data_IF_554323778119
#
_entry.id   IF_554323778119
#
_cell.length_a   1.000
_cell.length_b   1.000
_cell.length_c   1.000
_cell.angle_alpha   90.00
_cell.angle_beta   90.00
_cell.angle_gamma   90.00
#
_symmetry.space_group_name_H-M   'P 1'
#
loop_
_entity.id
_entity.type
_entity.pdbx_description
1 polymer ?
#
# COMPACT_ATOMS: atom_id res chain seq x y z
N UNK A 1 -30.59 5.97 -66.42
CA UNK A 1 -29.95 7.47 -66.02
C UNK A 1 -30.30 7.48 -64.80
N UNK A 2 -29.61 7.05 -63.74
CA UNK A 2 -29.45 7.66 -62.46
C UNK A 2 -30.82 7.03 -61.37
N UNK A 3 -30.62 6.29 -60.78
CA UNK A 3 -29.80 5.85 -59.34
C UNK A 3 -31.15 6.29 -58.29
N UNK A 4 -31.53 6.15 -57.12
CA UNK A 4 -31.24 5.44 -56.00
C UNK A 4 -31.79 4.90 -55.26
N UNK A 5 -31.53 3.52 -54.57
CA UNK A 5 -32.09 2.63 -54.04
C UNK A 5 -31.53 2.71 -52.60
N UNK A 6 -32.45 2.28 -51.32
CA UNK A 6 -31.77 1.93 -49.77
C UNK A 6 -31.39 3.63 -48.91
N UNK A 7 -32.07 3.26 -47.58
CA UNK A 7 -31.81 3.32 -46.54
C UNK A 7 -32.59 3.84 -45.63
N UNK A 8 -33.61 2.84 -45.38
CA UNK A 8 -34.42 2.86 -44.43
C UNK A 8 -34.89 2.08 -43.29
N UNK A 9 -33.84 0.68 -43.18
CA UNK A 9 -34.11 -0.35 -42.13
C UNK A 9 -32.85 -0.39 -40.97
N UNK A 10 -32.50 1.10 -40.74
CA UNK A 10 -31.22 0.92 -39.53
C UNK A 10 -31.37 1.81 -39.01
N UNK A 11 -32.59 2.23 -37.76
CA UNK A 11 -32.87 2.90 -37.19
C UNK A 11 -33.63 2.64 -35.99
N UNK A 12 -33.52 1.35 -35.58
CA UNK A 12 -33.96 0.67 -34.03
C UNK A 12 -33.37 0.17 -33.45
N UNK A 13 -32.10 0.13 -33.63
CA UNK A 13 -31.04 -0.89 -32.48
C UNK A 13 -30.13 -0.06 -31.45
N UNK A 14 -30.55 1.50 -31.42
CA UNK A 14 -29.44 2.46 -30.57
C UNK A 14 -30.18 2.99 -29.20
N UNK A 15 -31.32 2.66 -28.93
CA UNK A 15 -32.23 3.21 -28.12
C UNK A 15 -32.31 2.72 -26.40
N UNK A 16 -31.57 1.36 -26.61
CA UNK A 16 -31.93 0.81 -25.42
C UNK A 16 -31.08 0.97 -23.95
N UNK A 17 -29.48 1.80 -24.44
CA UNK A 17 -29.08 2.24 -23.46
C UNK A 17 -29.11 3.53 -22.89
N UNK A 18 -30.40 4.04 -22.05
CA UNK A 18 -30.29 5.03 -21.71
C UNK A 18 -31.71 5.18 -20.49
N UNK A 19 -31.66 3.95 -20.28
CA UNK A 19 -32.66 3.81 -18.82
C UNK A 19 -32.16 4.11 -17.62
N UNK A 20 -32.32 5.03 -16.56
CA UNK A 20 -31.78 5.23 -15.24
C UNK A 20 -31.98 3.79 -14.46
N UNK A 21 -30.96 3.67 -13.73
CA UNK A 21 -30.64 3.27 -13.23
C UNK A 21 -31.76 3.17 -11.46
N UNK A 22 -32.27 2.59 -11.52
CA UNK A 22 -33.62 2.66 -10.37
C UNK A 22 -32.73 2.08 -9.29
N UNK A 23 -33.16 3.14 -7.97
CA UNK A 23 -32.66 2.58 -6.62
C UNK A 23 -33.14 1.67 -6.08
N UNK A 24 -31.98 1.06 -5.81
CA UNK A 24 -32.53 -0.49 -4.91
C UNK A 24 -33.12 -0.38 -3.64
N UNK A 25 -34.12 -1.42 -3.18
CA UNK A 25 -34.36 -1.34 -2.04
C UNK A 25 -34.12 -1.35 -1.36
N UNK A 26 -34.06 -1.71 0.42
CA UNK A 26 -33.77 -2.67 1.21
C UNK A 26 -33.90 -3.63 1.47
N UNK A 27 -33.79 -4.89 1.52
CA UNK A 27 -34.25 -6.41 1.30
C UNK A 27 -34.16 -7.18 2.40
N UNK A 28 -34.18 -7.41 3.17
CA UNK A 28 -34.61 -8.14 4.37
C UNK A 28 -34.58 -9.58 3.62
N UNK A 29 -33.62 -10.27 3.55
CA UNK A 29 -33.63 -11.94 3.72
C UNK A 29 -34.06 -12.55 4.86
N UNK A 30 -35.07 -13.45 4.78
CA UNK A 30 -35.30 -14.28 5.75
C UNK A 30 -34.37 -15.40 5.99
N UNK A 31 -33.71 -14.91 6.97
CA UNK A 31 -31.95 -15.66 7.17
C UNK A 31 -32.88 -16.71 7.93
N UNK A 32 -32.13 -17.84 7.59
CA UNK A 32 -31.72 -19.16 8.41
C UNK A 32 -30.77 -18.47 8.83
N UNK A 33 -30.96 -18.33 10.43
CA UNK A 33 -29.92 -17.57 11.06
C UNK A 33 -28.59 -18.39 11.22
N UNK A 34 -27.43 -18.56 10.49
CA UNK A 34 -26.26 -19.44 10.53
C UNK A 34 -25.86 -18.78 12.57
N UNK A 35 -25.86 -19.79 13.61
CA UNK A 35 -25.64 -19.48 14.56
C UNK A 35 -23.60 -18.87 14.62
N UNK A 36 -23.36 -18.29 14.71
CA UNK A 36 -22.12 -17.76 14.80
C UNK A 36 -21.33 -17.44 15.88
N UNK A 37 -19.97 -17.69 16.13
CA UNK A 37 -19.72 -18.23 17.65
C UNK A 37 -18.81 -16.04 17.68
N UNK A 38 -18.76 -15.92 18.95
CA UNK A 38 -17.92 -14.44 19.57
C UNK A 38 -18.64 -13.52 19.25
N UNK A 39 -18.20 -12.16 19.80
CA UNK A 39 -18.76 -10.70 19.63
C UNK A 39 -19.23 -10.59 18.27
N UNK A 40 -20.34 -9.59 17.84
CA UNK A 40 -20.32 -9.04 16.46
C UNK A 40 -19.37 -7.75 16.23
N UNK A 41 -18.70 -8.41 14.69
CA UNK A 41 -17.85 -7.14 14.66
C UNK A 41 -18.47 -6.47 13.29
N UNK A 42 -18.61 -5.12 13.70
CA UNK A 42 -19.00 -4.35 11.86
C UNK A 42 -17.99 -3.91 11.61
N UNK A 43 -18.43 -3.55 10.11
CA UNK A 43 -17.00 -2.63 9.59
C UNK A 43 -16.48 -1.61 10.09
N UNK A 44 -17.11 -0.82 11.31
CA UNK A 44 -15.88 0.41 11.15
C UNK A 44 -15.17 -0.27 12.39
N UNK A 45 -15.82 -1.00 13.51
CA UNK A 45 -15.01 -1.64 14.33
C UNK A 45 -13.84 -2.29 13.68
N UNK A 46 -13.86 -2.57 12.38
CA UNK A 46 -12.73 -4.02 11.83
C UNK A 46 -11.58 -2.71 11.43
N UNK A 47 -12.36 -1.35 11.10
CA UNK A 47 -11.90 -0.70 10.25
C UNK A 47 -10.64 0.11 11.28
N UNK A 48 -11.46 0.91 12.75
CA UNK A 48 -10.90 0.95 13.45
C UNK A 48 -9.76 0.13 13.98
N UNK A 49 -10.08 -0.84 14.09
CA UNK A 49 -9.22 -2.09 15.00
C UNK A 49 -7.61 -1.86 13.78
N UNK A 50 -8.05 -1.71 12.78
CA UNK A 50 -6.88 -1.93 11.82
C UNK A 50 -6.29 -1.03 11.36
N UNK A 51 -6.73 0.34 11.63
CA UNK A 51 -6.11 1.81 11.59
C UNK A 51 -4.90 2.15 13.17
N UNK A 52 -6.06 1.33 14.24
CA UNK A 52 -5.15 1.13 15.06
C UNK A 52 -3.72 0.31 15.52
N UNK A 53 -3.87 -0.82 14.76
CA UNK A 53 -2.78 -2.30 15.33
C UNK A 53 -2.30 -2.34 14.05
N UNK A 54 -2.32 -2.02 12.72
CA UNK A 54 -1.88 -2.26 11.62
C UNK A 54 -0.61 -1.95 11.76
N UNK A 55 0.35 -2.98 11.46
CA UNK A 55 2.00 -2.68 11.31
C UNK A 55 2.31 -1.77 10.11
N UNK A 56 1.82 -1.83 8.98
CA UNK A 56 2.03 -1.07 8.22
C UNK A 56 1.84 -0.03 8.08
N UNK A 57 0.81 0.49 8.77
CA UNK A 57 0.78 2.04 9.32
C UNK A 57 1.61 2.61 10.38
N UNK A 58 2.01 1.40 11.09
CA UNK A 58 2.87 1.89 12.26
C UNK A 58 4.57 2.38 11.46
N UNK A 59 4.69 1.20 10.12
CA UNK A 59 5.84 1.22 9.20
C UNK A 59 5.82 2.87 8.72
N UNK A 60 4.98 3.01 8.27
CA UNK A 60 5.23 4.33 7.03
C UNK A 60 5.35 5.58 8.29
N UNK A 61 4.60 5.45 9.61
CA UNK A 61 4.58 6.52 10.24
C UNK A 61 5.75 6.77 11.36
N UNK A 62 6.57 5.47 10.95
CA UNK A 62 7.92 5.65 11.52
C UNK A 62 8.88 5.73 10.53
N UNK A 63 8.61 5.42 9.19
CA UNK A 63 9.15 6.43 8.19
C UNK A 63 9.20 7.85 8.27
N UNK A 64 7.95 8.29 7.98
CA UNK A 64 7.81 9.60 8.43
C UNK A 64 7.90 10.31 9.47
N UNK A 65 8.56 9.74 10.64
CA UNK A 65 8.83 10.56 11.98
C UNK A 65 10.85 10.61 11.97
N UNK A 66 11.29 9.53 11.07
CA UNK A 66 12.53 9.67 10.63
C UNK A 66 12.77 10.68 9.55
N UNK A 67 12.45 10.74 8.80
CA UNK A 67 12.09 12.11 7.89
C UNK A 67 11.53 13.61 8.46
N UNK A 68 10.47 13.71 9.53
CA UNK A 68 10.55 14.68 10.84
C UNK A 68 11.99 15.05 11.36
N UNK A 69 12.25 13.99 11.71
CA UNK A 69 13.75 14.15 12.61
C UNK A 69 14.70 14.55 11.81
N UNK A 70 15.30 13.87 10.60
CA UNK A 70 15.93 14.59 9.79
C UNK A 70 15.75 15.69 9.23
N UNK A 71 14.64 16.18 8.97
CA UNK A 71 14.38 17.99 8.77
C UNK A 71 14.55 18.57 9.89
N UNK A 72 13.95 18.53 11.01
CA UNK A 72 14.38 18.57 12.69
C UNK A 72 15.94 19.26 12.95
N UNK A 73 16.58 17.93 12.46
CA UNK A 73 18.00 18.01 12.50
C UNK A 73 18.64 19.54 11.48
N UNK A 74 18.04 18.98 10.21
CA UNK A 74 18.69 19.84 9.42
C UNK A 74 18.94 21.00 9.70
N UNK A 75 18.06 22.03 10.50
CA UNK A 75 18.76 23.27 11.08
C UNK A 75 19.79 23.33 11.52
N UNK A 76 20.38 22.27 12.39
CA UNK A 76 21.90 22.33 12.75
C UNK A 76 22.77 22.28 12.23
N UNK A 77 22.52 22.12 10.50
CA UNK A 77 23.60 22.29 9.45
C UNK A 77 24.50 23.92 9.37
N UNK A 78 23.52 24.95 9.77
CA UNK A 78 23.91 25.99 9.88
C UNK A 78 24.60 26.37 11.16
N UNK A 79 24.83 25.56 11.91
CA UNK A 79 25.39 25.65 13.23
C UNK A 79 26.78 25.05 13.01
N UNK A 80 27.84 26.09 13.79
CA UNK A 80 29.46 25.49 13.51
C UNK A 80 29.52 24.12 14.18
N UNK A 81 30.37 23.25 13.62
CA UNK A 81 30.50 21.96 14.93
C UNK A 81 31.71 22.61 15.63
N UNK A 82 31.71 21.50 16.66
CA UNK A 82 32.65 21.32 17.44
C UNK A 82 33.53 20.01 17.90
N UNK A 83 34.90 20.05 17.73
CA UNK A 83 35.27 18.67 17.50
C UNK A 83 36.50 18.61 19.25
N UNK A 84 36.79 18.04 19.82
CA UNK A 84 37.59 17.57 20.91
C UNK A 84 38.63 16.38 20.78
N UNK A 85 39.59 16.99 20.28
CA UNK A 85 40.66 15.99 19.68
C UNK A 85 42.30 15.62 20.61
N UNK A 86 41.81 14.40 21.19
CA UNK A 86 43.28 14.04 21.70
C UNK A 86 44.06 13.03 21.35
N UNK A 87 45.29 13.13 20.85
CA UNK A 87 46.28 12.06 20.71
C UNK A 87 47.66 12.20 21.68
N UNK A 88 47.88 10.83 21.88
CA UNK A 88 49.39 10.33 22.20
C UNK A 88 49.99 9.73 21.70
N UNK A 89 51.00 9.80 20.58
CA UNK A 89 51.92 9.30 19.78
C UNK A 89 52.97 9.00 20.61
N UNK A 90 53.44 7.46 20.82
CA UNK A 90 55.05 7.31 21.51
C UNK A 90 55.37 6.65 20.34
N UNK A 91 56.60 6.91 19.98
CA UNK A 91 57.20 5.92 18.65
C UNK A 91 58.27 5.75 19.68
N UNK A 92 58.90 4.61 19.38
CA UNK A 92 60.54 4.28 19.48
C UNK A 92 61.05 3.36 18.29
N UNK A 93 61.76 4.51 18.32
CA UNK A 93 63.33 4.28 17.12
C UNK A 93 64.39 4.26 17.20
N UNK A 94 65.56 3.60 16.03
CA UNK A 94 66.59 4.02 16.15
C UNK A 94 67.48 4.94 15.17
N UNK A 95 67.85 6.15 15.70
CA UNK A 95 68.45 7.34 15.31
C UNK A 95 69.63 7.43 14.95
N UNK A 96 70.32 7.78 13.75
CA UNK A 96 71.62 7.98 13.07
C UNK A 96 71.67 9.03 12.65
N UNK A 97 72.28 10.11 13.49
CA UNK A 97 72.69 11.61 12.99
C UNK A 97 73.77 11.79 12.58
N UNK A 98 73.93 12.62 11.74
CA UNK A 98 75.10 12.86 11.29
C UNK A 98 75.62 14.67 11.37
N UNK A 99 76.15 15.44 11.51
CA UNK A 99 76.98 17.12 12.10
C UNK A 99 76.87 17.38 11.18
N UNK A 100 76.43 18.55 10.08
CA UNK A 100 76.78 19.49 9.37
C UNK A 100 78.19 20.36 9.39
N UNK A 101 78.46 20.27 10.58
CA UNK A 101 80.16 20.83 10.94
C UNK A 101 80.95 19.63 10.55
N UNK A 102 80.98 18.25 10.52
CA UNK A 102 81.79 17.17 9.79
C UNK A 102 82.70 17.25 10.41
N UNK A 103 82.80 18.03 12.07
CA UNK A 103 83.95 17.84 13.54
C UNK A 103 83.54 16.85 14.27
N UNK A 104 82.15 16.52 14.22
CA UNK A 104 81.40 15.40 15.46
C UNK A 104 81.64 14.31 14.87
N UNK A 105 81.47 12.76 15.34
CA UNK A 105 80.66 11.66 14.58
C UNK A 105 79.56 11.50 14.52
N UNK A 106 79.14 10.61 13.72
CA UNK A 106 77.73 10.43 13.58
C UNK A 106 77.19 9.28 15.06
N UNK A 107 76.13 10.21 15.59
CA UNK A 107 75.41 9.59 16.70
C UNK A 107 74.26 8.42 16.20
N UNK A 108 74.69 7.41 16.72
CA UNK A 108 74.01 6.41 16.66
C UNK A 108 72.98 6.35 18.14
N UNK A 109 72.05 6.79 18.66
CA UNK A 109 70.78 6.29 19.22
C UNK A 109 70.04 4.69 18.99
N UNK A 110 69.87 4.04 20.31
CA UNK A 110 68.66 3.24 19.57
C UNK A 110 67.76 2.91 20.70
N UNK A 111 66.51 2.64 20.64
CA UNK A 111 65.61 2.59 21.66
C UNK A 111 65.09 3.86 22.20
N UNK A 112 65.37 5.17 21.41
CA UNK A 112 64.72 6.52 21.85
C UNK A 112 62.77 5.98 21.51
N UNK A 113 62.71 6.96 22.42
CA UNK A 113 61.36 7.21 22.51
C UNK A 113 60.80 8.39 22.19
N UNK A 114 60.19 8.56 21.37
CA UNK A 114 59.35 10.19 20.98
C UNK A 114 58.25 10.16 21.25
N UNK A 115 57.66 11.36 22.11
CA UNK A 115 56.63 11.17 22.46
C UNK A 115 55.93 12.72 22.06
N UNK A 116 54.61 12.40 21.09
CA UNK A 116 53.99 13.62 20.70
C UNK A 116 52.48 13.48 21.58
N UNK A 117 52.01 14.56 21.96
CA UNK A 117 50.86 15.05 22.49
C UNK A 117 49.96 16.00 22.39
N UNK A 118 49.20 15.35 21.80
CA UNK A 118 48.32 16.49 21.34
C UNK A 118 46.81 16.68 21.39
N UNK A 119 46.63 18.02 21.83
CA UNK A 119 45.10 18.12 22.39
C UNK A 119 44.37 19.20 22.46
N UNK A 120 43.04 19.16 21.63
CA UNK A 120 42.67 20.40 21.00
C UNK A 120 41.37 20.52 20.93
N UNK A 121 40.65 21.74 20.48
CA UNK A 121 39.30 21.87 20.40
C UNK A 121 39.22 22.33 18.94
N UNK A 122 38.54 22.20 17.97
CA UNK A 122 38.43 22.66 16.73
C UNK A 122 36.85 23.14 16.29
N UNK A 123 36.76 24.25 16.18
CA UNK A 123 35.84 25.07 15.44
C UNK A 123 35.54 24.99 13.91
N UNK A 124 34.74 24.22 13.20
CA UNK A 124 34.60 24.76 11.94
C UNK A 124 32.90 25.22 12.03
N UNK A 125 32.81 26.31 10.72
CA UNK A 125 31.57 26.84 10.65
C UNK A 125 31.07 27.28 9.39
N UNK A 126 30.75 26.13 8.42
CA UNK A 126 30.34 26.55 7.35
C UNK A 126 29.27 28.06 6.92
N UNK A 127 29.97 29.26 6.72
CA UNK A 127 29.38 30.20 6.82
C UNK A 127 28.39 30.28 5.05
N UNK A 128 28.84 29.76 4.38
CA UNK A 128 28.49 29.42 2.66
C UNK A 128 28.89 28.79 2.12
N UNK A 129 27.95 28.00 1.53
CA UNK A 129 28.41 26.86 0.05
C UNK A 129 27.46 27.40 -1.00
N UNK A 130 27.59 28.50 -1.34
CA UNK A 130 26.48 27.82 -2.54
C UNK A 130 25.14 27.98 -2.31
N UNK A 131 24.48 28.42 -1.22
CA UNK A 131 23.35 28.17 -0.60
C UNK A 131 22.69 26.37 -0.60
N UNK A 132 23.76 25.64 -0.72
CA UNK A 132 23.73 24.26 -0.39
C UNK A 132 22.79 24.12 0.66
N UNK A 133 23.13 25.12 1.50
CA UNK A 133 22.41 24.18 2.99
C UNK A 133 20.72 25.00 3.20
N UNK A 134 20.59 25.76 2.38
CA UNK A 134 19.29 25.78 2.20
C UNK A 134 18.19 25.10 1.26
N UNK A 135 19.02 24.97 0.28
CA UNK A 135 18.50 23.83 -0.70
C UNK A 135 18.03 22.50 -0.22
N UNK A 136 19.17 22.07 0.09
CA UNK A 136 19.25 20.77 1.22
C UNK A 136 17.73 20.57 2.61
N UNK A 137 17.77 21.90 3.10
CA UNK A 137 16.80 22.39 4.31
C UNK A 137 15.50 21.98 3.37
N UNK A 138 15.19 23.10 2.49
CA UNK A 138 14.06 22.97 1.38
C UNK A 138 13.56 21.20 1.14
N UNK A 139 14.28 20.79 0.94
CA UNK A 139 14.30 19.36 0.06
C UNK A 139 13.79 18.57 1.50
N UNK A 140 14.47 18.88 2.25
CA UNK A 140 14.18 17.72 3.63
C UNK A 140 12.83 18.11 3.69
N UNK A 141 12.44 19.26 3.95
CA UNK A 141 10.89 19.63 4.12
C UNK A 141 10.03 19.03 2.82
N UNK A 142 10.37 18.73 1.53
CA UNK A 142 9.49 18.12 0.66
C UNK A 142 9.40 16.55 1.01
N UNK A 143 10.94 16.37 1.33
CA UNK A 143 10.83 15.17 1.91
C UNK A 143 9.85 14.19 2.83
N UNK A 144 9.51 15.22 3.95
CA UNK A 144 8.40 15.17 4.92
C UNK A 144 7.12 15.00 4.15
N UNK A 145 7.01 15.79 3.24
CA UNK A 145 5.60 16.04 2.56
C UNK A 145 5.18 14.37 1.89
N UNK A 146 6.35 14.45 1.13
CA UNK A 146 6.15 12.82 0.48
C UNK A 146 6.14 11.98 1.80
N UNK A 147 6.72 11.72 2.66
CA UNK A 147 6.42 10.83 3.85
C UNK A 147 4.80 10.44 4.36
N UNK A 148 4.56 11.77 4.36
CA UNK A 148 3.08 12.14 4.87
C UNK A 148 2.13 12.19 3.89
N UNK A 149 2.10 12.08 2.45
CA UNK A 149 1.47 11.42 1.21
C UNK A 149 1.72 10.08 1.29
N UNK A 150 3.06 9.28 1.31
CA UNK A 150 3.08 8.06 1.28
C UNK A 150 1.92 6.83 2.57
N UNK A 151 2.30 7.60 3.31
CA UNK A 151 1.41 7.21 4.93
C UNK A 151 -0.06 7.39 4.42
N UNK A 152 -0.63 8.22 4.26
CA UNK A 152 -1.92 8.89 3.77
C UNK A 152 -1.95 8.30 2.73
N UNK A 153 -1.55 7.37 1.59
CA UNK A 153 -2.10 6.38 0.25
C UNK A 153 -2.32 5.01 1.04
N UNK A 154 -1.07 4.54 1.95
CA UNK A 154 -1.25 3.50 2.49
C UNK A 154 -2.24 3.16 3.68
N UNK A 155 -2.66 4.08 4.91
CA UNK A 155 -4.04 4.41 5.20
C UNK A 155 -4.92 3.94 4.62
N UNK A 156 -5.26 5.10 3.16
CA UNK A 156 -6.48 4.76 2.39
C UNK A 156 -6.48 3.40 1.54
N UNK A 157 -5.49 2.50 1.23
CA UNK A 157 -5.00 0.93 0.84
C UNK A 157 -5.61 0.32 2.06
N UNK A 158 -5.00 0.54 3.24
CA UNK A 158 -5.71 -0.57 4.57
C UNK A 158 -6.97 -0.49 4.87
N UNK A 159 -7.68 0.72 4.72
CA UNK A 159 -9.20 0.76 4.63
C UNK A 159 -9.47 -0.15 3.39
N UNK A 160 -9.70 0.55 2.09
CA UNK A 160 -9.86 -0.47 1.11
C UNK A 160 -9.81 -2.13 1.30
N UNK A 161 -8.76 -2.79 1.96
CA UNK A 161 -8.25 -3.94 2.08
C UNK A 161 -9.30 -4.59 3.13
N UNK A 162 -9.20 -3.86 4.20
CA UNK A 162 -10.12 -4.31 5.54
C UNK A 162 -11.47 -4.60 4.89
N UNK A 163 -12.18 -3.41 4.07
CA UNK A 163 -13.23 -3.21 3.94
C UNK A 163 -14.10 -4.60 2.66
N UNK A 164 -12.87 -4.28 1.78
CA UNK A 164 -12.93 -5.68 0.81
C UNK A 164 -13.12 -7.26 1.41
N UNK A 165 -12.02 -7.63 2.63
CA UNK A 165 -12.28 -8.95 3.46
C UNK A 165 -13.44 -8.40 4.16
N UNK A 166 -13.94 -7.72 4.64
CA UNK A 166 -15.09 -7.89 5.56
C UNK A 166 -16.14 -7.94 4.44
N UNK A 167 -16.50 -7.89 3.60
CA UNK A 167 -17.47 -7.95 2.10
C UNK A 167 -17.31 -9.59 2.04
N UNK A 168 -16.18 -10.10 1.75
CA UNK A 168 -15.98 -11.09 1.19
C UNK A 168 -16.65 -12.39 2.62
N UNK A 169 -16.05 -12.46 3.53
CA UNK A 169 -16.35 -12.43 4.79
C UNK A 169 -18.49 -12.89 4.50
N UNK A 170 -18.84 -11.45 4.52
CA UNK A 170 -20.29 -11.62 4.04
C UNK A 170 -20.99 -12.85 2.72
N UNK A 171 -20.27 -12.32 1.62
CA UNK A 171 -20.18 -13.31 0.95
C UNK A 171 -20.43 -14.39 1.09
N UNK A 172 -19.04 -15.23 1.90
CA UNK A 172 -18.93 -16.88 1.90
C UNK A 172 -20.25 -16.82 2.75
N UNK A 173 -20.38 -16.26 4.20
CA UNK A 173 -21.94 -16.43 4.94
C UNK A 173 -23.00 -16.80 3.90
N UNK A 174 -23.12 -16.11 3.16
CA UNK A 174 -24.54 -16.07 2.20
C UNK A 174 -24.97 -16.94 1.47
N UNK A 175 -23.46 -17.09 0.26
CA UNK A 175 -23.19 -18.31 -0.13
C UNK A 175 -23.56 -19.52 1.05
N UNK A 176 -22.88 -20.02 2.31
CA UNK A 176 -22.94 -20.88 3.30
C UNK A 176 -24.30 -20.98 3.47
N UNK A 177 -25.51 -20.27 3.55
CA UNK A 177 -26.56 -19.99 4.17
C UNK A 177 -27.71 -20.81 2.74
N UNK A 178 -27.18 -20.19 1.71
CA UNK A 178 -27.78 -20.67 0.32
C UNK A 178 -27.48 -22.24 0.00
N UNK A 179 -26.44 -22.96 0.35
CA UNK A 179 -26.15 -24.07 0.34
C UNK A 179 -26.41 -25.13 1.43
N UNK A 180 -26.51 -24.76 2.81
CA UNK A 180 -27.26 -24.97 3.39
C UNK A 180 -28.59 -25.32 3.22
N UNK A 181 -29.29 -24.22 2.83
CA UNK A 181 -31.11 -24.47 2.13
C UNK A 181 -31.14 -25.44 0.98
N UNK A 182 -30.38 -25.76 0.52
CA UNK A 182 -30.01 -26.61 -0.72
C UNK A 182 -29.56 -28.23 0.02
N UNK A 183 -29.06 -28.14 0.70
CA UNK A 183 -29.00 -29.52 1.56
C UNK A 183 -29.95 -29.92 2.17
N UNK A 184 -30.79 -29.13 2.64
CA UNK A 184 -32.29 -28.99 3.79
C UNK A 184 -33.33 -29.77 2.47
N UNK A 185 -33.47 -29.35 1.55
CA UNK A 185 -34.48 -29.83 0.23
C UNK A 185 -33.62 -31.43 0.13
N UNK A 186 -32.58 -31.29 -0.43
CA UNK A 186 -31.60 -32.69 -0.66
C UNK A 186 -31.94 -33.67 0.31
N UNK A 187 -32.22 -32.96 1.69
CA UNK A 187 -32.74 -34.27 3.00
C UNK A 187 -33.93 -34.79 2.92
N UNK A 188 -34.75 -33.52 2.29
CA UNK A 188 -36.19 -34.07 2.13
C UNK A 188 -36.39 -35.04 0.65
N UNK A 189 -35.80 -34.80 -0.25
CA UNK A 189 -35.94 -35.81 -1.04
C UNK A 189 -35.36 -36.78 -1.30
N UNK A 190 -34.33 -37.14 -0.20
CA UNK A 190 -33.48 -38.00 0.18
C UNK A 190 -34.85 -39.03 0.79
N UNK A 191 -35.28 -38.34 2.10
CA UNK A 191 -36.28 -39.53 2.53
C UNK A 191 -37.56 -39.44 2.06
N UNK A 192 -38.07 -38.92 1.19
CA UNK A 192 -38.96 -38.67 0.03
C UNK A 192 -38.84 -40.59 -0.94
N UNK A 193 -37.20 -40.10 -1.34
CA UNK A 193 -37.19 -41.01 -2.30
C UNK A 193 -37.06 -42.71 -1.64
N UNK A 194 -36.36 -42.82 -0.02
CA UNK A 194 -36.58 -43.71 0.65
C UNK A 194 -37.65 -44.32 0.44
N UNK A 195 -38.95 -43.33 1.18
CA UNK A 195 -40.78 -43.88 1.30
C UNK A 195 -40.67 -44.25 -0.33
N UNK A 196 -40.85 -43.87 -1.07
CA UNK A 196 -41.03 -44.58 -2.60
C UNK A 196 -40.75 -45.80 -2.85
N UNK A 197 -39.11 -45.49 -2.57
CA UNK A 197 -38.65 -47.16 -2.64
C UNK A 197 -39.24 -48.42 -1.55
N UNK A 198 -39.71 -47.84 -0.34
CA UNK A 198 -39.72 -49.16 0.76
C UNK A 198 -41.33 -49.67 -0.20
N UNK A 199 -41.98 -48.55 -0.10
CA UNK A 199 -43.49 -49.04 -0.56
C UNK A 199 -43.93 -49.32 -1.71
N UNK A 200 -42.40 -49.38 -2.57
CA UNK A 200 -42.21 -50.22 -3.78
C UNK A 200 -42.73 -49.25 -5.39
N UNK A 201 -42.87 -48.00 -4.45
CA UNK A 201 -43.68 -46.91 -5.63
C UNK A 201 -42.85 -46.08 -6.84
N UNK A 202 -41.12 -46.42 -6.08
CA UNK A 202 -40.34 -45.78 -7.22
C UNK A 202 -39.03 -46.64 -7.00
N UNK A 203 -38.29 -46.31 -8.09
CA UNK A 203 -37.08 -47.43 -8.46
C UNK A 203 -35.90 -47.23 -7.14
N UNK A 204 -35.14 -48.44 -7.28
CA UNK A 204 -34.17 -48.24 -6.01
C UNK A 204 -33.02 -47.00 -7.10
N UNK A 205 -32.99 -46.98 -8.23
CA UNK A 205 -32.22 -46.06 -8.85
C UNK A 205 -32.30 -44.63 -8.36
N UNK A 206 -33.31 -44.69 -8.47
CA UNK A 206 -33.94 -43.03 -7.56
C UNK A 206 -33.55 -42.96 -6.50
N UNK A 207 -33.87 -43.77 -5.34
CA UNK A 207 -33.09 -44.17 -4.15
C UNK A 207 -31.80 -43.64 -4.00
N UNK A 208 -31.10 -44.22 -4.75
CA UNK A 208 -29.60 -43.80 -4.85
C UNK A 208 -28.87 -42.58 -5.74
N UNK A 209 -29.70 -42.02 -6.18
CA UNK A 209 -29.46 -40.39 -6.75
C UNK A 209 -29.38 -39.79 -6.23
N UNK A 210 -30.94 -39.86 -5.43
CA UNK A 210 -31.09 -38.90 -4.35
C UNK A 210 -30.11 -39.38 -2.88
N UNK A 211 -29.73 -39.81 -3.09
CA UNK A 211 -28.24 -40.00 -2.19
C UNK A 211 -26.79 -39.67 -2.24
N UNK A 212 -26.98 -40.10 -3.76
CA UNK A 212 -26.03 -38.90 -4.12
C UNK A 212 -25.38 -37.66 -4.28
N UNK A 213 -27.25 -37.32 -4.55
CA UNK A 213 -26.89 -35.47 -4.43
C UNK A 213 -27.25 -35.07 -2.90
N UNK A 214 -27.72 -36.20 -2.03
CA UNK A 214 -27.52 -35.30 -0.72
C UNK A 214 -25.96 -35.57 -0.13
N UNK A 215 -25.11 -36.40 -0.68
CA UNK A 215 -23.82 -36.14 -0.39
C UNK A 215 -23.15 -35.26 -0.83
N UNK A 216 -23.16 -35.04 -1.94
CA UNK A 216 -22.54 -33.86 -2.75
C UNK A 216 -22.62 -32.45 -2.30
N UNK A 217 -24.15 -32.36 -2.39
CA UNK A 217 -24.55 -31.03 -1.19
C UNK A 217 -23.83 -31.17 0.15
N UNK A 218 -23.93 -32.09 1.09
CA UNK A 218 -23.09 -32.40 2.24
C UNK A 218 -21.59 -32.25 1.96
N UNK A 219 -20.96 -32.47 0.63
CA UNK A 219 -19.34 -31.93 0.28
C UNK A 219 -19.11 -30.60 -0.11
N UNK A 220 -20.19 -29.85 -0.49
CA UNK A 220 -20.51 -28.44 -1.08
C UNK A 220 -20.62 -27.77 0.05
N UNK A 221 -21.29 -27.96 1.24
CA UNK A 221 -21.67 -27.04 2.51
C UNK A 221 -19.85 -27.36 3.45
N UNK A 222 -19.39 -28.50 3.17
CA UNK A 222 -18.30 -28.26 3.70
C UNK A 222 -17.24 -27.53 3.58
N UNK A 223 -17.07 -27.85 2.18
CA UNK A 223 -15.99 -26.64 1.25
C UNK A 223 -16.64 -25.37 1.53
N UNK A 224 -17.72 -25.01 1.64
CA UNK A 224 -17.97 -23.59 1.68
C UNK A 224 -17.54 -23.24 3.21
N UNK A 225 -17.77 -23.92 4.48
CA UNK A 225 -17.61 -23.89 5.83
C UNK A 225 -15.84 -23.19 5.75
N UNK A 226 -15.40 -24.23 4.77
CA UNK A 226 -13.92 -23.94 5.15
C UNK A 226 -13.36 -22.71 4.42
N UNK A 227 -14.14 -22.21 3.33
CA UNK A 227 -13.67 -20.95 2.76
C UNK A 227 -14.39 -19.29 3.84
N UNK A 228 -15.88 -19.85 4.42
CA UNK A 228 -16.23 -19.05 5.36
C UNK A 228 -15.06 -18.65 6.61
N UNK A 229 -14.68 -19.80 7.19
CA UNK A 229 -13.10 -20.12 7.95
C UNK A 229 -11.62 -19.27 7.80
N UNK A 230 -11.92 -19.42 6.24
CA UNK A 230 -10.59 -18.77 5.69
C UNK A 230 -10.32 -17.74 5.29
N UNK A 231 -11.83 -16.66 5.09
CA UNK A 231 -11.80 -15.47 5.36
C UNK A 231 -12.30 -14.65 6.19
N UNK A 232 -12.33 -15.24 7.39
CA UNK A 232 -12.31 -15.04 8.45
C UNK A 232 -10.97 -14.91 8.95
N UNK A 233 -10.40 -16.27 8.97
CA UNK A 233 -8.50 -15.77 9.17
C UNK A 233 -8.08 -14.70 8.64
N UNK A 234 -8.75 -14.60 7.55
CA UNK A 234 -7.30 -13.53 6.69
C UNK A 234 -8.16 -11.90 7.27
N UNK A 235 -9.40 -11.32 7.77
CA UNK A 235 -10.04 -10.22 8.17
C UNK A 235 -8.79 -10.10 9.53
N UNK A 236 -9.04 -11.38 10.76
CA UNK A 236 -8.26 -11.29 11.63
C UNK A 236 -6.90 -10.69 11.45
N UNK A 237 -6.17 -11.67 10.28
CA UNK A 237 -5.02 -10.88 10.00
C UNK A 237 -4.50 -9.17 9.92
N UNK A 238 -5.50 -9.22 9.20
CA UNK A 238 -5.30 -7.58 8.25
C UNK A 238 -5.86 -6.51 10.27
N UNK A 239 -6.83 -7.19 10.54
CA UNK A 239 -6.74 -6.28 11.81
C UNK A 239 -6.29 -6.17 13.19
N UNK A 240 -5.07 -7.50 12.71
CA UNK A 240 -4.28 -7.41 13.58
C UNK A 240 -4.54 -8.24 15.13
N UNK A 241 -5.59 -8.87 14.62
CA UNK A 241 -5.87 -10.27 15.88
C UNK A 241 -5.26 -11.57 16.13
N UNK A 242 -5.78 -12.14 16.82
CA UNK A 242 -5.29 -13.69 16.43
C UNK A 242 -5.93 -14.58 15.63
N UNK A 243 -4.99 -15.16 14.39
CA UNK A 243 -6.05 -15.36 13.39
C UNK A 243 -7.00 -16.75 13.77
N UNK A 244 -7.12 -17.72 14.90
CA UNK A 244 -8.15 -18.47 15.31
C UNK A 244 -9.68 -17.70 15.74
N UNK A 245 -9.30 -16.74 16.15
CA UNK A 245 -10.36 -15.46 17.50
C UNK A 245 -11.49 -16.28 16.69
N UNK A 246 -12.67 -16.33 17.05
CA UNK A 246 -14.29 -16.65 16.26
C UNK A 246 -14.79 -14.81 16.41
N UNK A 247 -15.83 -14.67 15.77
CA UNK A 247 -16.60 -13.62 15.20
C UNK A 247 -17.78 -14.05 14.54
N UNK A 248 -18.60 -13.14 15.02
CA UNK A 248 -20.53 -13.20 14.29
C UNK A 248 -19.84 -11.65 12.80
N UNK A 249 -20.72 -11.66 12.11
CA UNK A 249 -20.72 -10.77 11.00
C UNK A 249 -22.42 -10.73 10.64
N UNK A 250 -22.84 -9.70 11.24
CA UNK A 250 -24.58 -9.77 10.61
C UNK A 250 -25.00 -8.74 9.61
N UNK A 251 -24.42 -8.07 8.90
CA UNK A 251 -23.95 -7.18 7.83
C UNK A 251 -24.61 -7.72 6.19
N UNK A 252 -24.89 -6.82 5.64
CA UNK A 252 -25.60 -7.42 3.69
C UNK A 252 -25.04 -6.30 3.46
N UNK A 253 -24.55 -6.77 2.14
CA UNK A 253 -23.80 -5.89 1.01
C UNK A 253 -25.18 -5.20 0.72
N UNK A 254 -24.77 -3.75 0.58
CA UNK A 254 -25.37 -2.41 0.14
C UNK A 254 -24.75 -1.88 -1.18
N UNK A 255 -25.11 -1.65 -2.30
CA UNK A 255 -24.71 -1.21 -3.53
C UNK A 255 -24.88 0.42 -3.67
N UNK A 256 -24.29 1.20 -3.82
CA UNK A 256 -24.65 2.53 -3.78
C UNK A 256 -24.42 2.53 -5.45
N UNK A 257 -25.65 3.83 -5.63
CA UNK A 257 -26.01 4.15 -7.21
C UNK A 257 -25.28 5.38 -7.74
N UNK A 258 -24.89 5.84 -6.59
CA UNK A 258 -24.83 7.86 -7.49
C UNK A 258 -23.15 7.85 -7.27
N UNK A 259 -22.49 7.32 -7.94
CA UNK A 259 -21.13 7.82 -8.21
C UNK A 259 -21.12 7.97 -9.73
N UNK A 260 -20.48 9.89 -9.73
CA UNK A 260 -20.10 10.52 -10.59
C UNK A 260 -18.49 10.19 -11.08
N UNK A 261 -18.50 9.42 -12.20
CA UNK A 261 -16.84 9.62 -12.87
C UNK A 261 -16.39 10.83 -12.88
N UNK A 262 -17.16 11.42 -13.60
CA UNK A 262 -16.37 13.48 -13.43
C UNK A 262 -16.02 13.73 -11.80
N UNK A 263 -16.79 13.52 -11.16
CA UNK A 263 -16.42 14.17 -9.90
C UNK A 263 -15.14 13.30 -9.16
N UNK A 264 -15.28 11.90 -9.20
CA UNK A 264 -14.12 10.88 -9.03
C UNK A 264 -13.00 11.54 -10.02
N UNK A 265 -12.47 11.92 -11.32
CA UNK A 265 -11.59 12.35 -12.32
C UNK A 265 -11.29 13.60 -11.18
N UNK A 266 -12.02 14.62 -11.05
CA UNK A 266 -11.07 15.80 -10.20
C UNK A 266 -10.86 15.88 -8.79
N UNK A 267 -12.02 14.57 -7.85
CA UNK A 267 -10.77 14.33 -6.20
C UNK A 267 -9.73 13.44 -6.98
N UNK A 268 -9.36 12.61 -7.92
CA UNK A 268 -8.00 11.90 -8.13
C UNK A 268 -7.24 12.84 -8.46
N UNK A 269 -7.99 13.77 -9.30
CA UNK A 269 -6.38 14.24 -9.80
C UNK A 269 -6.07 15.63 -8.70
N UNK A 270 -6.64 15.75 -7.60
CA UNK A 270 -6.42 17.21 -6.53
C UNK A 270 -6.29 16.07 -5.54
N UNK A 271 -6.48 14.98 -5.18
CA UNK A 271 -6.61 14.75 -3.05
C UNK A 271 -6.21 13.65 -3.69
N UNK A 272 -5.27 12.36 -4.74
CA UNK A 272 -4.70 11.22 -4.65
C UNK A 272 -3.32 10.97 -4.15
N UNK A 273 -3.16 10.37 -3.26
CA UNK A 273 -1.76 10.93 -2.61
C UNK A 273 -0.17 10.60 -3.19
N UNK A 274 -0.62 9.82 -3.83
CA UNK A 274 0.72 8.34 -4.48
C UNK A 274 0.60 9.92 -5.99
N UNK A 275 0.06 10.73 -6.32
CA UNK A 275 -0.31 11.38 -7.44
C UNK A 275 0.72 12.91 -6.96
N UNK A 276 0.56 13.39 -5.83
CA UNK A 276 0.89 14.22 -4.74
C UNK A 276 2.32 13.63 -4.34
N UNK A 277 2.68 12.68 -3.81
CA UNK A 277 3.68 12.25 -3.61
C UNK A 277 4.53 12.28 -5.26
N UNK A 278 4.07 12.14 -6.02
CA UNK A 278 4.81 11.87 -7.56
C UNK A 278 5.10 13.59 -7.98
N UNK A 279 4.44 14.30 -7.51
CA UNK A 279 4.47 15.53 -7.73
C UNK A 279 5.89 16.45 -7.12
N UNK A 280 5.89 15.78 -5.79
CA UNK A 280 6.98 16.13 -4.66
C UNK A 280 8.26 15.88 -5.38
N UNK A 281 8.18 14.33 -5.40
CA UNK A 281 9.65 13.76 -5.75
C UNK A 281 9.81 14.61 -7.18
N UNK A 282 9.26 15.13 -8.10
CA UNK A 282 9.62 15.79 -8.81
C UNK A 282 10.56 17.42 -8.59
N UNK A 283 9.81 17.87 -7.75
CA UNK A 283 10.28 18.80 -6.62
C UNK A 283 11.38 18.62 -6.02
N UNK A 284 11.65 17.25 -5.43
CA UNK A 284 13.04 17.47 -4.69
C UNK A 284 14.35 17.07 -5.70
N UNK A 285 13.39 15.96 -7.12
CA UNK A 285 14.80 16.14 -8.32
C UNK A 285 15.10 17.99 -8.78
N UNK A 286 14.33 18.25 -8.87
CA UNK A 286 15.04 19.92 -8.94
C UNK A 286 15.53 20.68 -8.67
N UNK A 287 14.90 20.46 -6.89
CA UNK A 287 15.86 20.84 -6.14
C UNK A 287 17.24 20.07 -5.67
N UNK A 288 17.67 18.87 -6.20
CA UNK A 288 18.93 18.13 -6.61
C UNK A 288 20.06 19.08 -7.74
N UNK A 289 19.33 19.06 -8.56
CA UNK A 289 19.50 20.28 -9.84
C UNK A 289 20.12 21.52 -9.33
N UNK A 290 19.02 22.18 -8.25
CA UNK A 290 19.83 23.61 -7.91
C UNK A 290 21.09 23.14 -6.91
N UNK A 291 21.30 22.18 -6.02
CA UNK A 291 22.00 21.22 -5.14
C UNK A 291 23.26 20.84 -5.64
N UNK A 292 23.28 20.38 -7.33
CA UNK A 292 24.57 20.35 -8.05
C UNK A 292 24.95 21.97 -8.77
N UNK A 293 24.22 22.74 -9.22
CA UNK A 293 24.84 23.90 -9.39
C UNK A 293 25.58 24.70 -8.12
N UNK A 294 25.10 24.49 -7.14
CA UNK A 294 25.48 25.27 -5.51
C UNK A 294 26.75 25.19 -5.82
N UNK A 295 27.62 23.79 -5.68
CA UNK A 295 29.05 23.39 -6.05
C UNK A 295 29.63 24.01 -6.48
N UNK A 296 28.88 24.94 -7.84
CA UNK A 296 30.27 26.07 -8.54
C UNK A 296 30.79 27.24 -7.70
N UNK A 297 29.56 27.01 -7.02
CA UNK A 297 29.97 28.30 -6.09
C UNK A 297 30.93 28.78 -4.99
N UNK A 298 31.79 29.40 -4.88
CA UNK A 298 32.51 29.73 -3.40
C UNK A 298 31.91 28.54 -2.23
N UNK A 299 32.73 28.18 -1.49
CA UNK A 299 32.48 28.09 0.19
C UNK A 299 33.28 28.27 0.67
N UNK A 300 32.90 29.07 2.11
CA UNK A 300 33.18 30.21 3.09
C UNK A 300 33.14 28.94 4.20
N UNK A 301 34.33 28.97 4.98
CA UNK A 301 34.24 28.81 6.36
C UNK A 301 35.06 29.50 7.31
N UNK A 302 34.25 29.58 8.60
CA UNK A 302 34.86 30.04 9.80
C UNK A 302 35.65 28.79 10.28
N UNK A 303 36.79 29.29 10.91
CA UNK A 303 37.76 28.48 11.48
C UNK A 303 38.29 28.98 13.20
N UNK A 304 38.37 27.92 13.94
CA UNK A 304 38.63 28.63 15.27
C UNK A 304 39.15 27.38 15.66
N UNK A 305 40.17 27.36 17.20
CA UNK A 305 40.52 26.00 17.56
C UNK A 305 41.45 26.87 18.37
N UNK A 306 41.99 26.15 19.52
CA UNK A 306 43.01 25.80 20.53
C UNK A 306 43.39 24.43 20.49
N UNK A 307 44.98 24.41 20.16
CA UNK A 307 45.80 23.24 20.07
C UNK A 307 46.57 23.43 20.85
N UNK A 308 46.92 22.13 21.77
CA UNK A 308 47.82 22.13 23.14
C UNK A 308 48.91 20.99 22.41
N UNK A 309 50.30 21.10 22.07
CA UNK A 309 51.11 20.20 21.65
C UNK A 309 52.38 20.42 22.28
N UNK A 310 52.63 19.01 23.05
CA UNK A 310 53.74 18.26 23.83
C UNK A 310 54.44 17.40 23.31
N UNK A 311 55.63 18.00 22.69
CA UNK A 311 56.90 16.93 22.38
C UNK A 311 57.64 16.61 22.77
N UNK A 312 58.22 15.37 23.38
CA UNK A 312 59.63 14.92 24.07
C UNK A 312 60.01 14.25 23.28
N UNK A 313 61.38 14.86 22.47
CA UNK A 313 62.26 14.18 21.75
C UNK A 313 63.93 13.58 22.21
N UNK A 314 63.88 12.50 22.76
CA UNK A 314 64.42 12.51 23.19
C UNK A 314 65.87 11.49 21.75
N UNK A 315 65.77 11.89 21.17
CA UNK A 315 66.98 12.00 19.87
C UNK A 315 66.79 13.34 18.76
N UNK A 316 66.18 14.45 19.78
CA UNK A 316 66.30 15.83 18.88
C UNK A 316 67.96 16.58 19.03
N UNK A 317 68.41 17.22 18.34
CA UNK A 317 69.88 17.89 18.02
C UNK A 317 68.86 19.35 18.76
N UNK A 318 69.37 19.71 20.01
CA UNK A 318 69.29 20.95 20.04
C UNK A 318 67.65 21.40 20.94
N UNK A 319 66.43 20.69 21.03
CA UNK A 319 65.76 20.41 21.98
C UNK A 319 64.69 19.31 21.77
N UNK A 320 64.87 18.55 23.17
CA UNK A 320 64.53 17.42 23.93
C UNK A 320 63.19 17.54 24.13
N UNK A 321 62.76 18.53 24.67
CA UNK A 321 61.16 18.75 24.80
C UNK A 321 60.62 19.85 24.21
N UNK A 322 59.33 20.32 23.90
CA UNK A 322 59.00 21.52 23.20
C UNK A 322 57.18 21.66 23.62
N UNK A 323 57.13 22.62 23.90
CA UNK A 323 55.72 23.00 23.68
C UNK A 323 54.99 23.86 23.02
N UNK A 324 53.59 23.66 22.53
CA UNK A 324 53.00 24.98 21.90
C UNK A 324 51.67 24.76 22.27
N UNK A 325 51.25 26.05 22.25
CA UNK A 325 49.75 26.51 22.96
C UNK A 325 49.17 27.62 22.03
N UNK A 326 48.75 27.60 21.28
CA UNK A 326 48.32 28.01 19.82
C UNK A 326 46.95 28.29 19.64
N UNK A 327 46.63 29.40 19.70
CA UNK A 327 44.82 29.90 19.22
C UNK A 327 45.04 29.81 18.31
N UNK A 328 43.87 29.14 17.01
CA UNK A 328 43.95 29.42 15.81
C UNK A 328 42.60 29.89 15.19
N UNK A 329 42.56 30.88 14.49
CA UNK A 329 41.21 31.08 14.11
C UNK A 329 41.34 32.16 12.35
N UNK A 330 40.96 31.99 11.64
CA UNK A 330 40.62 32.60 10.18
C UNK A 330 39.25 32.11 9.69
N UNK A 331 39.46 32.39 8.38
CA UNK A 331 38.40 32.28 7.47
C UNK A 331 39.09 31.42 6.11
N UNK A 332 38.46 30.22 5.81
CA UNK A 332 39.05 29.81 4.56
C UNK A 332 38.03 29.96 3.00
N UNK A 333 38.52 30.46 2.12
CA UNK A 333 37.38 30.48 1.06
C UNK A 333 37.61 29.68 -0.01
N UNK A 334 37.13 28.87 -0.22
CA UNK A 334 37.49 28.17 -1.69
C UNK A 334 36.49 28.10 -2.54
N UNK A 335 37.24 28.29 -4.19
CA UNK A 335 36.15 28.03 -5.15
C UNK A 335 36.66 27.09 -6.36
N UNK A 336 36.09 26.27 -6.38
CA UNK A 336 36.36 25.07 -8.00
C UNK A 336 36.72 25.61 -8.93
N UNK A 337 37.84 26.10 -9.60
CA UNK A 337 38.08 26.68 -10.90
C UNK A 337 38.07 25.70 -12.25
N UNK A 338 38.70 24.45 -11.69
CA UNK A 338 38.92 23.28 -12.81
C UNK A 338 38.54 22.16 -12.09
N UNK A 339 37.20 20.91 -12.06
CA UNK A 339 37.23 20.21 -11.93
C UNK A 339 37.21 19.01 -12.58
N UNK A 340 37.75 19.04 -13.85
CA UNK A 340 38.27 17.96 -14.90
C UNK A 340 36.73 17.69 -15.50
N UNK A 341 36.14 18.89 -15.84
CA UNK A 341 33.97 18.70 -16.25
C UNK A 341 33.10 17.68 -15.20
N UNK A 342 33.96 16.96 -13.93
CA UNK A 342 32.96 16.67 -12.97
C UNK A 342 31.61 17.21 -12.52
N UNK A 343 31.59 18.80 -12.25
CA UNK A 343 30.66 19.47 -12.43
C UNK A 343 29.66 19.59 -13.08
N UNK A 344 30.23 19.56 -14.66
CA UNK A 344 28.92 19.85 -15.74
C UNK A 344 28.62 18.14 -15.55
N UNK A 345 28.96 17.21 -15.32
CA UNK A 345 28.68 16.00 -15.58
C UNK A 345 27.43 15.59 -14.44
N UNK A 346 27.60 16.15 -13.45
CA UNK A 346 26.91 16.36 -11.95
C UNK A 346 25.53 17.31 -12.75
N UNK A 347 25.37 18.22 -12.78
CA UNK A 347 24.71 19.16 -13.08
C UNK A 347 23.87 18.21 -14.22
N UNK A 348 24.30 17.83 -15.08
CA UNK A 348 23.73 16.81 -16.95
C UNK A 348 22.86 15.92 -15.85
N UNK A 349 23.52 15.00 -15.14
CA UNK A 349 23.24 13.95 -14.55
C UNK A 349 21.87 14.71 -13.55
N UNK A 350 21.74 15.32 -12.87
CA UNK A 350 21.10 15.63 -11.88
C UNK A 350 19.49 16.62 -12.77
N UNK A 351 19.80 17.16 -14.18
CA UNK A 351 18.58 17.50 -15.10
C UNK A 351 18.10 16.47 -15.57
N UNK A 352 19.25 15.22 -16.08
CA UNK A 352 18.35 13.84 -16.43
C UNK A 352 17.32 13.44 -15.75
N UNK A 353 17.73 13.35 -13.87
CA UNK A 353 17.01 12.89 -13.11
C UNK A 353 15.63 13.40 -12.87
N UNK A 354 16.11 14.84 -13.11
CA UNK A 354 14.63 15.54 -12.92
C UNK A 354 13.83 15.77 -14.11
N UNK A 355 14.00 15.00 -15.01
CA UNK A 355 13.24 15.15 -16.75
C UNK A 355 12.34 13.13 -15.94
N UNK A 356 13.14 12.42 -15.83
CA UNK A 356 12.66 11.11 -15.47
C UNK A 356 11.71 11.46 -14.16
N UNK A 357 12.33 12.19 -12.98
CA UNK A 357 10.98 12.44 -12.26
C UNK A 357 9.57 12.47 -12.80
N UNK A 358 9.77 13.80 -13.88
CA UNK A 358 8.52 14.30 -14.48
C UNK A 358 8.18 13.36 -15.47
N UNK A 359 8.56 12.67 -16.17
CA UNK A 359 7.66 11.48 -16.74
C UNK A 359 7.20 10.17 -16.11
N UNK A 360 7.82 9.86 -14.82
CA UNK A 360 7.57 9.51 -13.68
C UNK A 360 6.44 9.75 -13.26
N UNK A 361 5.85 11.21 -12.81
CA UNK A 361 5.06 12.02 -12.29
C UNK A 361 3.44 11.40 -13.42
N UNK A 362 4.06 11.64 -14.59
CA UNK A 362 2.81 11.84 -15.76
C UNK A 362 2.39 10.14 -15.96
N UNK A 363 3.46 9.36 -16.51
CA UNK A 363 3.03 7.89 -16.01
C UNK A 363 2.32 7.45 -14.97
N UNK A 364 2.97 7.77 -13.39
CA UNK A 364 1.91 8.08 -12.81
C UNK A 364 0.02 8.10 -12.87
N UNK A 365 0.30 9.54 -13.28
CA UNK A 365 -1.26 10.17 -13.89
C UNK A 365 -2.12 9.58 -14.50
N UNK A 366 -1.53 8.88 -15.75
CA UNK A 366 -1.82 8.05 -16.51
C UNK A 366 -2.33 6.51 -16.32
N UNK A 367 -1.46 6.18 -15.49
CA UNK A 367 -1.92 5.00 -14.96
C UNK A 367 -3.30 4.82 -14.00
N UNK A 368 -3.23 5.91 -12.49
CA UNK A 368 -4.24 6.02 -11.97
C UNK A 368 -5.44 6.66 -12.97
N UNK A 369 -5.07 7.46 -13.52
CA UNK A 369 -6.72 7.39 -14.73
C UNK A 369 -7.28 6.44 -15.43
N UNK A 370 -6.61 5.47 -15.98
CA UNK A 370 -6.68 4.12 -16.16
C UNK A 370 -7.61 3.27 -15.56
N UNK A 371 -7.02 3.28 -14.39
CA UNK A 371 -7.31 2.47 -13.39
C UNK A 371 -8.92 2.81 -12.77
N UNK A 372 -8.89 4.17 -12.76
CA UNK A 372 -10.02 4.64 -12.78
C UNK A 372 -11.32 4.35 -13.72
N UNK A 373 -10.92 4.75 -14.93
CA UNK A 373 -11.73 4.54 -15.99
C UNK A 373 -11.75 2.99 -16.52
N UNK A 374 -11.19 1.84 -15.85
CA UNK A 374 -11.21 0.56 -15.97
C UNK A 374 -12.47 -0.13 -14.76
N UNK A 375 -11.76 0.28 -13.11
CA UNK A 375 -12.77 0.26 -12.34
C UNK A 375 -14.24 0.82 -12.73
N UNK A 376 -14.50 1.97 -13.49
CA UNK A 376 -15.41 2.56 -13.08
C UNK A 376 -16.43 1.53 -14.05
N UNK A 377 -15.81 1.20 -15.46
CA UNK A 377 -16.11 0.81 -16.10
C UNK A 377 -16.65 -1.14 -15.76
N UNK A 378 -16.05 -1.27 -14.97
CA UNK A 378 -16.61 -2.79 -14.15
C UNK A 378 -17.51 -2.66 -13.00
N UNK A 379 -17.71 -1.61 -12.88
CA UNK A 379 -18.95 -1.02 -11.40
C UNK A 379 -19.87 -0.50 -12.21
N UNK A 380 -19.53 0.02 -13.10
CA UNK A 380 -21.38 -0.17 -14.29
C UNK A 380 -21.56 -1.02 -14.77
N UNK A 381 -20.66 -2.10 -15.26
CA UNK A 381 -21.08 -3.17 -15.76
C UNK A 381 -21.88 -4.20 -14.57
N UNK A 382 -20.79 -4.00 -13.39
CA UNK A 382 -21.36 -5.15 -12.69
C UNK A 382 -22.56 -4.84 -11.98
N UNK A 383 -23.54 -3.69 -11.72
CA UNK A 383 -24.49 -2.58 -11.55
C UNK A 383 -25.22 -3.53 -12.08
N UNK A 384 -25.54 -3.43 -13.88
CA UNK A 384 -26.27 -4.29 -14.53
C UNK A 384 -26.37 -5.77 -14.70
N UNK A 385 -25.31 -6.39 -13.97
CA UNK A 385 -25.15 -7.55 -13.94
C UNK A 385 -26.14 -7.89 -12.37
N UNK A 386 -26.64 -6.95 -11.52
CA UNK A 386 -26.93 -7.28 -10.26
C UNK A 386 -28.40 -6.95 -10.44
N UNK A 387 -28.99 -6.28 -10.96
CA UNK A 387 -30.27 -6.30 -11.55
C UNK A 387 -30.61 -7.25 -12.44
N UNK A 388 -29.83 -7.81 -13.40
CA UNK A 388 -30.19 -8.98 -14.02
C UNK A 388 -30.39 -10.17 -13.18
N UNK A 389 -29.47 -10.66 -12.11
CA UNK A 389 -29.59 -11.30 -11.49
C UNK A 389 -30.07 -11.58 -10.36
N UNK A 390 -30.54 -10.36 -9.73
CA UNK A 390 -31.99 -9.94 -9.17
C UNK A 390 -33.24 -10.82 -9.92
N UNK A 391 -33.19 -10.40 -10.74
CA UNK A 391 -35.11 -11.15 -12.08
C UNK A 391 -34.21 -12.58 -11.91
N UNK A 392 -33.43 -12.86 -12.30
CA UNK A 392 -32.79 -14.23 -12.51
C UNK A 392 -33.01 -15.29 -11.36
N UNK A 393 -32.74 -14.92 -10.22
CA UNK A 393 -32.61 -15.26 -8.97
C UNK A 393 -34.28 -15.23 -8.21
N UNK A 394 -34.75 -14.27 -8.81
CA UNK A 394 -36.69 -14.50 -8.18
C UNK A 394 -37.48 -15.65 -8.79
N UNK A 395 -36.99 -15.64 -10.25
CA UNK A 395 -37.45 -16.63 -11.06
C UNK A 395 -37.23 -17.91 -11.10
N UNK A 396 -35.94 -17.95 -10.94
CA UNK A 396 -35.43 -19.51 -10.33
C UNK A 396 -35.82 -19.93 -8.90
N UNK A 397 -36.17 -19.00 -7.92
CA UNK A 397 -36.71 -19.44 -6.50
C UNK A 397 -38.19 -20.09 -6.83
N UNK A 398 -39.14 -18.90 -7.60
CA UNK A 398 -40.11 -19.29 -7.81
C UNK A 398 -40.34 -20.78 -8.70
N UNK A 399 -39.11 -21.38 -9.59
CA UNK A 399 -39.42 -22.47 -9.68
C UNK A 399 -38.83 -23.65 -9.55
N UNK A 400 -38.16 -22.97 -8.24
CA UNK A 400 -37.96 -24.51 -7.57
C UNK A 400 -39.04 -24.94 -7.03
N UNK A 401 -39.90 -24.00 -6.02
CA UNK A 401 -40.85 -24.26 -5.51
C UNK A 401 -42.21 -25.08 -6.20
N UNK A 402 -42.09 -24.23 -7.22
CA UNK A 402 -43.08 -25.16 -8.17
C UNK A 402 -42.72 -26.75 -8.39
N UNK A 403 -41.31 -26.71 -8.89
CA UNK A 403 -40.68 -28.02 -9.71
C UNK A 403 -40.94 -29.01 -8.19
N UNK A 404 -40.44 -28.39 -6.84
CA UNK A 404 -40.78 -29.16 -5.85
C UNK A 404 -42.01 -29.88 -5.32
N UNK A 405 -42.73 -29.26 -5.59
CA UNK A 405 -44.64 -29.60 -5.62
C UNK A 405 -44.48 -30.76 -6.80
N UNK A 406 -44.51 -30.12 -7.64
CA UNK A 406 -44.98 -31.23 -9.05
C UNK A 406 -44.13 -32.68 -8.78
N UNK A 407 -42.79 -32.85 -8.01
CA UNK A 407 -42.59 -33.87 -7.68
C UNK A 407 -42.87 -34.75 -6.52
N UNK A 408 -43.43 -34.12 -5.80
CA UNK A 408 -43.98 -34.37 -4.19
C UNK A 408 -45.30 -35.26 -4.72
N UNK A 409 -45.92 -34.66 -5.96
CA UNK A 409 -47.30 -35.10 -6.40
C UNK A 409 -46.96 -36.44 -7.31
N UNK A 410 -45.53 -36.24 -7.62
CA UNK A 410 -45.21 -37.32 -9.20
C UNK A 410 -45.18 -36.64 -10.46
N UNK A 411 -45.61 -35.66 -10.49
CA UNK A 411 -45.53 -35.03 -11.92
C UNK A 411 -44.42 -34.41 -12.82
N UNK A 412 -43.23 -34.66 -12.31
CA UNK A 412 -41.90 -34.77 -11.91
C UNK A 412 -41.06 -35.60 -12.14
N UNK A 413 -39.85 -35.65 -12.57
CA UNK A 413 -38.38 -36.63 -12.25
C UNK A 413 -37.60 -35.77 -11.54
N UNK A 414 -36.79 -36.57 -11.07
CA UNK A 414 -36.34 -36.64 -9.87
C UNK A 414 -34.87 -35.68 -10.27
N UNK A 415 -34.44 -36.05 -11.41
CA UNK A 415 -33.28 -35.51 -12.82
C UNK A 415 -34.34 -33.72 -13.00
N UNK A 416 -35.41 -34.00 -13.29
CA UNK A 416 -36.47 -32.30 -13.89
C UNK A 416 -36.04 -31.24 -12.45
N UNK A 417 -36.26 -31.81 -11.36
CA UNK A 417 -36.35 -31.34 -10.01
C UNK A 417 -34.38 -31.03 -9.51
N UNK A 418 -33.99 -31.72 -10.03
CA UNK A 418 -32.37 -31.89 -9.21
C UNK A 418 -32.08 -30.47 -10.22
N UNK A 419 -32.25 -30.39 -11.30
CA UNK A 419 -31.59 -29.58 -12.31
C UNK A 419 -32.22 -28.06 -12.14
N UNK A 420 -33.30 -28.22 -11.74
CA UNK A 420 -33.79 -26.26 -11.21
C UNK A 420 -33.13 -25.91 -9.90
N UNK A 421 -33.08 -27.40 -8.89
CA UNK A 421 -32.59 -27.06 -7.62
C UNK A 421 -31.08 -26.76 -8.04
N UNK A 422 -30.39 -27.26 -9.44
CA UNK A 422 -28.60 -26.84 -9.30
C UNK A 422 -28.50 -25.17 -9.67
N UNK A 423 -29.94 -25.12 -11.00
CA UNK A 423 -29.89 -23.74 -11.43
C UNK A 423 -30.54 -22.32 -10.40
N UNK A 424 -31.06 -22.50 -9.64
CA UNK A 424 -30.99 -21.71 -8.54
C UNK A 424 -29.82 -21.04 -7.42
N UNK A 425 -30.04 -22.46 -7.14
CA UNK A 425 -28.28 -22.35 -6.47
C UNK A 425 -27.19 -20.82 -7.05
N UNK A 426 -26.84 -21.68 -8.47
CA UNK A 426 -26.44 -20.84 -9.23
C UNK A 426 -26.67 -19.62 -9.39
N UNK A 427 -27.76 -19.34 -9.78
CA UNK A 427 -28.53 -17.85 -9.68
C UNK A 427 -28.58 -16.89 -8.43
N UNK A 428 -28.24 -18.00 -6.86
CA UNK A 428 -28.37 -17.20 -5.79
C UNK A 428 -26.33 -16.91 -5.95
N UNK A 429 -25.89 -17.81 -6.25
CA UNK A 429 -24.31 -17.16 -6.10
C UNK A 429 -23.80 -16.51 -7.01
N UNK A 430 -24.36 -16.38 -8.46
CA UNK A 430 -24.15 -15.59 -9.04
C UNK A 430 -24.62 -13.57 -8.73
N UNK A 431 -26.04 -13.51 -7.84
CA UNK A 431 -26.43 -12.70 -7.46
C UNK A 431 -25.01 -12.21 -6.32
N UNK A 432 -25.06 -12.69 -5.56
CA UNK A 432 -23.95 -12.90 -4.16
C UNK A 432 -22.59 -12.07 -4.59
N UNK A 433 -22.36 -12.86 -5.92
CA UNK A 433 -21.44 -12.66 -7.09
C UNK A 433 -21.21 -11.09 -7.10
N UNK A 434 -22.16 -10.94 -8.21
CA UNK A 434 -22.66 -9.62 -8.60
C UNK A 434 -22.88 -8.22 -7.94
N UNK A 435 -23.43 -8.51 -6.52
CA UNK A 435 -23.67 -7.81 -5.36
C UNK A 435 -22.15 -7.36 -4.61
N UNK A 436 -21.31 -8.25 -3.85
CA UNK A 436 -19.95 -8.12 -3.82
C UNK A 436 -18.95 -7.20 -4.87
N UNK A 437 -19.17 -8.20 -6.49
CA UNK A 437 -17.93 -7.10 -7.35
C UNK A 437 -18.43 -5.73 -7.53
N UNK A 438 -19.96 -5.70 -7.20
CA UNK A 438 -20.11 -3.80 -7.39
C UNK A 438 -19.82 -3.02 -6.22
N UNK A 439 -19.45 -4.02 -5.17
CA UNK A 439 -19.26 -3.74 -3.80
C UNK A 439 -17.82 -3.31 -3.92
N UNK A 440 -17.03 -4.40 -4.33
CA UNK A 440 -15.51 -3.73 -4.31
C UNK A 440 -15.37 -2.52 -5.32
N UNK A 441 -15.41 -3.09 -6.47
CA UNK A 441 -15.42 -1.38 -7.16
C UNK A 441 -16.16 -0.45 -7.19
N UNK A 442 -16.39 -0.03 -6.35
CA UNK A 442 -17.29 0.82 -5.28
C UNK A 442 -16.29 1.80 -4.45
N UNK A 443 -15.50 0.52 -3.27
CA UNK A 443 -14.72 1.08 -2.51
C UNK A 443 -13.41 1.26 -3.57
N UNK A 444 -13.00 0.14 -4.05
CA UNK A 444 -11.46 1.32 -4.83
C UNK A 444 -12.18 2.30 -5.51
N UNK A 445 -13.43 2.63 -6.45
CA UNK A 445 -13.39 4.53 -7.06
C UNK A 445 -13.14 5.17 -6.04
N UNK A 446 -13.72 4.68 -4.63
CA UNK A 446 -13.54 5.62 -3.18
C UNK A 446 -11.95 5.93 -3.18
N UNK A 447 -11.15 4.90 -2.77
CA UNK A 447 -9.67 4.82 -2.67
C UNK A 447 -8.66 5.50 -3.68
N UNK A 448 -9.13 5.22 -5.01
CA UNK A 448 -8.79 6.29 -5.89
C UNK A 448 -8.83 7.58 -6.34
N UNK A 449 -10.24 7.58 -6.03
CA UNK A 449 -10.80 9.35 -5.57
C UNK A 449 -10.17 9.88 -4.36
N UNK A 450 -9.34 9.28 -3.30
CA UNK A 450 -9.51 9.24 -2.06
C UNK A 450 -10.51 10.12 -1.88
N UNK A 451 -11.77 9.48 -1.81
CA UNK A 451 -13.02 10.10 -1.11
C UNK A 451 -12.98 8.94 0.44
N UNK A 452 -12.34 7.44 -0.04
CA UNK A 452 -12.45 6.40 1.31
C UNK A 452 -12.11 6.84 3.01
N UNK A 453 -12.05 8.20 3.27
CA UNK A 453 -11.66 8.64 4.82
C UNK A 453 -12.44 9.60 4.71
N UNK A 454 -13.31 10.24 3.74
CA UNK A 454 -14.55 11.01 4.08
C UNK A 454 -15.70 10.71 4.14
N UNK A 455 -16.07 9.32 3.86
CA UNK A 455 -17.24 8.35 4.40
C UNK A 455 -17.40 8.19 6.11
N UNK A 456 -15.88 7.73 7.19
CA UNK A 456 -15.92 7.69 7.63
C UNK A 456 -15.85 8.31 8.82
N UNK A 457 -16.57 10.03 8.80
CA UNK A 457 -16.96 10.76 9.79
C UNK A 457 -18.78 11.07 9.69
#
# INVERSE_FOLDING_TARGET
>A
MRFFLSLTFFISFITAWSQPVQPLSPRTRRTSVITQQGETLNLQEAISAALEKSYQIRIFKSQEQIARTDFRTAKYSFFPNATANFTNNSNLQNLRQEFLDGLRPPQNLYGITNRNTQAGVALNWLVFNGFGNFIAYDRLGEVVKITEANTRANVEATVASVATAYYDVIRQLQQLVSLRQALDISRDRLELARANYEVGTRSRVDYLSAQVDYNADSSALVAQQQNVRNSKVFLNTLIVRDPATEFAVRDTIIVRTDISLDQLRQSLTNNNPLLIAAALNRRVANLNVKLAQSQRLPTVNLVGGYNFQAINNQGGFGVGSARNDALQYGFQASVPIFTGFNQRRLISNAQTNALVTEYQESDQRLQLQQALEQTYSQYRNSLILVNLEVESYRIANENVEIAFERYRVGNSTAVEFRDVQRNAVAAETRLINAEYNTKIAEIELLRLSSQILQQNK
#
